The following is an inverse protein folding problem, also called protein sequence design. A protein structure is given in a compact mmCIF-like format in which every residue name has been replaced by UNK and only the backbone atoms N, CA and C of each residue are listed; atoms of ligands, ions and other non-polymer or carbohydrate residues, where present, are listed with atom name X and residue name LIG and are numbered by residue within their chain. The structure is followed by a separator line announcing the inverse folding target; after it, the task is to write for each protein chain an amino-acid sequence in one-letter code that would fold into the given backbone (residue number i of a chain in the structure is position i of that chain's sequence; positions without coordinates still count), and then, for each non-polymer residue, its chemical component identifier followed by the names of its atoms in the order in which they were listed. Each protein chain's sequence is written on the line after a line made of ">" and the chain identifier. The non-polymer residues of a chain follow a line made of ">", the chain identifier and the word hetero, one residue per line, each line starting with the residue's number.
data_IF_908239656329
#
_entry.id   IF_908239656329
#
_cell.length_a   1.000
_cell.length_b   1.000
_cell.length_c   1.000
_cell.angle_alpha   90.00
_cell.angle_beta   90.00
_cell.angle_gamma   90.00
#
_symmetry.space_group_name_H-M   'P 1'
#
loop_
_entity.id
_entity.type
_entity.pdbx_description
1 polymer ?
#
# COMPACT_ATOMS: atom_id res chain seq x y z
N UNK A 1 28.67 -20.17 29.34
CA UNK A 1 28.43 -20.25 28.16
C UNK A 1 26.83 -20.10 27.55
N UNK A 2 26.36 -18.37 27.29
CA UNK A 2 25.18 -17.97 26.71
C UNK A 2 25.19 -18.99 25.48
N UNK A 3 24.50 -20.13 25.66
CA UNK A 3 23.91 -20.82 24.50
C UNK A 3 22.96 -19.35 23.29
N UNK A 4 23.80 -18.62 22.06
CA UNK A 4 23.35 -17.75 21.14
C UNK A 4 22.21 -18.26 20.60
N UNK A 5 21.15 -18.93 21.41
CA UNK A 5 19.73 -19.27 20.95
C UNK A 5 20.01 -18.50 19.41
N UNK A 6 19.74 -19.39 18.72
CA UNK A 6 19.57 -18.36 16.99
C UNK A 6 18.37 -18.55 17.12
N UNK A 7 18.17 -16.86 17.22
CA UNK A 7 16.81 -16.66 16.67
C UNK A 7 15.99 -17.48 15.46
N UNK A 8 14.57 -17.91 15.62
CA UNK A 8 13.94 -18.55 15.04
C UNK A 8 14.38 -17.95 13.36
N UNK A 9 14.15 -18.61 12.81
CA UNK A 9 14.28 -18.25 11.48
C UNK A 9 13.31 -16.96 10.58
N UNK A 10 11.82 -16.91 10.87
CA UNK A 10 10.96 -16.56 10.94
C UNK A 10 11.21 -15.11 11.81
N UNK A 11 11.95 -15.14 12.78
CA UNK A 11 12.11 -14.04 13.19
C UNK A 11 13.25 -13.14 12.76
N UNK A 12 14.55 -13.89 12.57
CA UNK A 12 15.32 -13.08 11.65
C UNK A 12 14.81 -12.96 10.60
N UNK A 13 13.99 -13.42 9.86
CA UNK A 13 13.15 -12.87 8.49
C UNK A 13 12.27 -11.38 8.48
N UNK A 14 11.21 -11.45 9.90
CA UNK A 14 11.09 -10.31 10.17
C UNK A 14 11.36 -9.23 10.16
N UNK A 15 13.18 -9.44 11.17
CA UNK A 15 13.76 -8.04 11.04
C UNK A 15 14.54 -7.61 10.20
N UNK A 16 14.67 -8.44 9.43
CA UNK A 16 15.73 -8.02 8.48
C UNK A 16 14.72 -7.25 7.64
N UNK A 17 13.45 -7.51 7.15
CA UNK A 17 12.12 -7.37 6.28
C UNK A 17 12.08 -5.86 6.98
N UNK A 18 11.79 -5.70 8.31
CA UNK A 18 11.05 -4.47 8.90
C UNK A 18 12.34 -3.34 9.02
N UNK A 19 13.75 -3.28 8.99
CA UNK A 19 14.61 -2.86 9.31
C UNK A 19 14.98 -1.81 8.37
N UNK A 20 14.83 -1.73 7.11
CA UNK A 20 14.83 -0.74 6.48
C UNK A 20 13.56 0.17 5.87
N UNK A 21 12.72 -0.25 6.60
CA UNK A 21 11.50 0.74 6.90
C UNK A 21 11.47 1.58 7.84
N UNK A 22 11.95 0.78 9.11
CA UNK A 22 12.26 1.49 10.38
C UNK A 22 13.17 2.60 10.04
N UNK A 23 14.40 2.20 9.71
CA UNK A 23 15.38 3.47 8.93
C UNK A 23 14.84 4.36 8.47
N UNK A 24 14.09 3.91 7.26
CA UNK A 24 13.26 4.88 6.45
C UNK A 24 12.40 6.26 7.12
N UNK A 25 11.42 5.39 8.28
CA UNK A 25 10.72 6.04 8.95
C UNK A 25 11.58 7.19 10.15
N UNK A 26 12.37 6.45 10.31
CA UNK A 26 13.53 7.87 11.15
C UNK A 26 14.06 8.75 10.29
N UNK A 27 14.98 8.34 9.31
CA UNK A 27 15.13 9.53 8.41
C UNK A 27 14.01 10.64 7.91
N UNK A 28 12.92 10.22 7.65
CA UNK A 28 11.93 10.62 7.34
C UNK A 28 11.05 11.32 7.85
N UNK A 29 10.76 11.00 9.39
CA UNK A 29 10.53 12.15 10.15
C UNK A 29 12.03 13.01 10.86
N UNK A 30 12.71 13.03 11.14
CA UNK A 30 13.67 13.72 10.65
C UNK A 30 14.04 15.24 9.77
N UNK A 31 13.76 14.29 8.75
CA UNK A 31 13.50 15.22 7.47
C UNK A 31 12.33 16.36 7.79
N UNK A 32 11.32 15.51 8.04
CA UNK A 32 9.99 16.46 7.86
C UNK A 32 9.87 17.17 8.91
N UNK A 33 10.53 16.87 10.29
CA UNK A 33 10.61 18.05 11.76
C UNK A 33 11.89 19.03 11.21
N UNK A 34 12.65 18.85 10.62
CA UNK A 34 13.83 19.73 10.35
C UNK A 34 12.85 20.62 8.82
N UNK A 35 12.50 20.32 7.97
CA UNK A 35 11.68 21.06 7.29
C UNK A 35 10.54 21.94 7.68
N UNK A 36 9.69 21.45 8.60
CA UNK A 36 8.51 22.17 9.14
C UNK A 36 8.94 23.33 9.84
N UNK A 37 10.00 23.05 10.87
CA UNK A 37 10.74 24.18 11.44
C UNK A 37 11.82 25.19 11.25
N UNK A 38 12.03 24.58 9.76
CA UNK A 38 12.95 26.31 9.01
C UNK A 38 12.31 27.33 9.08
N UNK A 39 13.03 28.04 9.41
CA UNK A 39 12.65 29.72 9.36
C UNK A 39 11.47 29.70 8.42
N UNK A 40 10.63 30.63 8.36
CA UNK A 40 9.79 31.55 7.44
C UNK A 40 10.59 32.47 6.61
N UNK A 41 10.34 33.22 5.42
CA UNK A 41 10.69 33.91 4.74
C UNK A 41 10.35 35.14 5.55
N UNK A 42 11.25 36.22 5.45
CA UNK A 42 11.33 37.37 6.67
C UNK A 42 9.92 38.17 6.02
N UNK A 43 9.17 38.99 6.35
CA UNK A 43 7.86 39.52 5.93
C UNK A 43 7.95 40.73 5.13
N UNK A 44 9.11 41.29 4.80
CA UNK A 44 10.37 41.68 3.88
C UNK A 44 9.86 41.24 2.14
N UNK A 45 10.13 39.84 2.23
CA UNK A 45 10.26 39.10 1.03
C UNK A 45 9.08 38.26 0.88
N UNK A 46 7.68 38.41 1.61
CA UNK A 46 6.43 37.78 1.34
C UNK A 46 6.08 38.19 -0.18
N UNK A 47 6.29 39.32 -0.24
CA UNK A 47 5.73 40.26 -2.00
C UNK A 47 6.28 39.46 -2.80
N UNK A 48 6.89 38.28 -3.28
CA UNK A 48 7.24 37.69 -4.00
C UNK A 48 6.43 36.47 -4.52
N UNK A 49 5.56 36.72 -5.84
CA UNK A 49 4.74 36.07 -6.00
C UNK A 49 4.49 34.78 -6.35
N UNK A 50 5.48 34.13 -5.51
CA UNK A 50 5.77 32.36 -5.29
C UNK A 50 5.33 32.00 -4.09
N UNK A 51 4.27 31.68 -4.50
CA UNK A 51 3.07 31.25 -3.28
C UNK A 51 3.91 29.72 -3.56
N UNK A 52 4.65 29.13 -2.67
CA UNK A 52 5.25 27.44 -2.67
C UNK A 52 3.53 26.74 -2.41
N UNK A 53 3.87 25.43 -2.87
CA UNK A 53 2.74 24.61 -2.81
C UNK A 53 2.91 23.88 -1.10
N UNK A 54 2.98 24.72 -0.39
CA UNK A 54 3.29 24.28 1.19
C UNK A 54 2.27 23.26 1.97
N UNK A 55 0.68 23.96 1.74
CA UNK A 55 -0.08 22.81 1.76
C UNK A 55 0.31 21.22 1.50
N UNK A 56 0.29 21.35 0.10
CA UNK A 56 0.87 20.33 -0.18
C UNK A 56 1.87 19.07 0.26
N UNK A 57 2.94 20.19 0.07
CA UNK A 57 4.27 19.83 1.30
C UNK A 57 3.66 18.65 2.84
N UNK A 58 2.45 19.51 3.12
CA UNK A 58 2.32 19.30 4.28
C UNK A 58 1.20 17.96 4.39
N UNK A 59 0.76 17.84 3.51
CA UNK A 59 -0.03 16.84 2.80
C UNK A 59 0.59 15.37 2.50
N UNK A 60 1.25 15.53 1.40
CA UNK A 60 2.29 14.57 1.63
C UNK A 60 3.02 13.54 2.51
N UNK A 61 3.77 15.12 3.34
CA UNK A 61 4.82 14.86 4.50
C UNK A 61 3.75 13.90 5.86
N UNK A 62 2.79 14.25 5.87
CA UNK A 62 2.13 13.46 7.10
C UNK A 62 1.40 12.64 6.65
N UNK A 63 0.89 12.67 4.83
CA UNK A 63 0.40 11.23 4.60
C UNK A 63 1.86 9.68 4.77
N UNK A 64 3.01 10.51 3.92
CA UNK A 64 4.00 9.74 3.95
C UNK A 64 4.20 9.02 5.46
N UNK A 65 4.52 10.49 6.30
CA UNK A 65 4.43 9.53 7.78
C UNK A 65 3.63 8.61 8.33
N UNK A 66 2.57 8.89 7.74
CA UNK A 66 2.00 8.11 8.20
C UNK A 66 1.63 6.12 7.85
N UNK A 67 1.83 6.11 6.53
CA UNK A 67 2.50 5.02 5.63
C UNK A 67 3.41 4.74 5.96
N UNK A 68 4.71 5.27 6.37
CA UNK A 68 5.80 4.46 6.91
C UNK A 68 5.71 4.00 8.31
N UNK A 69 4.94 4.85 8.87
CA UNK A 69 5.11 4.37 10.45
C UNK A 69 4.17 3.22 10.67
N UNK A 70 3.47 2.87 9.59
CA UNK A 70 2.45 1.22 9.97
C UNK A 70 3.26 0.43 9.33
N UNK A 71 4.35 0.87 8.34
CA UNK A 71 5.23 -0.71 7.61
C UNK A 71 6.51 -0.32 8.47
N UNK A 72 6.53 0.27 9.47
CA UNK A 72 7.82 -0.20 10.26
C UNK A 72 7.23 -1.59 11.32
N UNK A 73 5.95 -1.93 11.31
CA UNK A 73 5.83 -2.90 12.05
C UNK A 73 5.28 -2.98 13.68
N UNK A 74 5.84 -1.81 14.16
CA UNK A 74 5.99 -1.03 15.24
C UNK A 74 4.06 -1.37 16.07
N UNK A 75 3.39 -0.51 14.82
CA UNK A 75 2.00 -0.76 15.40
C UNK A 75 1.37 -1.38 14.32
N UNK A 76 0.52 -2.33 14.41
CA UNK A 76 0.10 -3.12 13.62
C UNK A 76 -1.49 -3.01 13.47
N UNK A 77 -2.42 -1.90 14.22
CA UNK A 77 -3.52 -1.70 14.12
C UNK A 77 -3.89 -0.07 13.42
N UNK A 78 -4.14 0.02 11.88
CA UNK A 78 -3.82 1.17 10.89
C UNK A 78 -4.24 2.12 11.84
N UNK A 79 -5.98 2.34 12.68
CA UNK A 79 -6.44 3.33 13.40
C UNK A 79 -5.63 3.81 14.56
N UNK A 80 -4.18 3.21 14.88
CA UNK A 80 -3.65 3.81 15.92
C UNK A 80 -2.68 4.59 15.53
N UNK A 81 -1.53 3.92 14.51
CA UNK A 81 -1.22 4.66 13.52
C UNK A 81 -1.73 5.72 12.88
N UNK A 82 -2.88 6.21 12.31
CA UNK A 82 -3.16 6.93 12.19
C UNK A 82 -3.61 8.28 12.93
N UNK A 83 -4.16 7.58 14.29
CA UNK A 83 -3.97 8.59 15.76
C UNK A 83 -2.85 9.33 15.99
N UNK A 84 -1.65 8.37 16.22
CA UNK A 84 -0.42 9.26 16.33
C UNK A 84 -0.39 9.64 15.48
N UNK A 85 -0.50 9.85 13.86
CA UNK A 85 -0.30 10.81 13.08
C UNK A 85 -0.90 12.08 12.68
N UNK A 86 -1.92 12.08 13.51
CA UNK A 86 -2.59 13.51 13.61
C UNK A 86 -2.01 14.04 14.53
N UNK A 87 -2.11 13.21 15.73
CA UNK A 87 -1.64 13.58 16.61
C UNK A 87 -0.11 14.57 16.90
N UNK A 88 0.77 13.57 15.38
CA UNK A 88 2.37 14.14 15.51
C UNK A 88 1.86 15.30 14.52
N UNK A 89 0.78 15.44 13.27
CA UNK A 89 0.61 16.73 12.54
C UNK A 89 -0.08 18.29 13.33
N UNK A 90 -0.97 17.53 14.50
CA UNK A 90 -1.10 18.83 15.50
C UNK A 90 0.48 19.24 16.35
N UNK A 91 1.14 18.32 17.17
CA UNK A 91 1.86 18.47 17.45
C UNK A 91 3.12 19.37 17.15
N UNK A 92 3.68 19.08 15.53
CA UNK A 92 4.37 19.51 14.55
C UNK A 92 3.91 21.25 14.27
N UNK A 93 2.97 21.54 13.79
CA UNK A 93 2.38 22.92 13.96
C UNK A 93 1.98 23.71 15.10
N UNK A 94 2.13 23.16 16.26
CA UNK A 94 1.98 23.70 17.55
C UNK A 94 3.39 24.11 17.98
N UNK A 95 4.66 23.35 17.89
CA UNK A 95 6.16 23.07 17.90
C UNK A 95 6.62 24.60 17.02
N UNK A 96 5.96 24.65 15.67
CA UNK A 96 6.29 25.44 14.94
C UNK A 96 5.88 26.77 15.58
N UNK A 97 4.78 27.23 15.95
CA UNK A 97 4.65 28.59 16.45
C UNK A 97 5.87 28.82 18.18
N UNK A 98 5.91 27.53 18.38
CA UNK A 98 6.59 27.67 19.60
C UNK A 98 8.04 27.94 19.70
N UNK A 99 9.04 27.53 18.48
CA UNK A 99 10.01 27.32 17.97
C UNK A 99 10.68 27.90 16.97
N UNK A 100 9.51 28.64 16.39
CA UNK A 100 9.63 29.43 14.56
C UNK A 100 9.74 30.59 14.64
N UNK A 101 11.38 31.10 14.19
CA UNK A 101 11.50 32.45 14.21
C UNK A 101 10.72 32.80 12.63
N UNK A 102 9.84 33.75 13.13
CA UNK A 102 8.84 33.70 11.81
C UNK A 102 7.77 33.06 11.49
N UNK A 103 7.24 32.39 11.92
CA UNK A 103 6.32 31.20 11.63
C UNK A 103 4.95 31.16 12.75
N UNK A 104 3.98 31.80 11.87
CA UNK A 104 2.58 31.36 12.82
C UNK A 104 2.00 30.11 12.62
N UNK A 105 1.41 29.29 13.54
CA UNK A 105 0.51 28.10 13.65
C UNK A 105 -0.54 29.07 12.03
N UNK A 106 -0.79 27.62 11.59
CA UNK A 106 -1.65 27.91 10.46
C UNK A 106 -2.80 26.84 10.34
N UNK A 107 -3.79 27.08 10.70
CA UNK A 107 -5.31 25.75 10.98
C UNK A 107 -5.19 25.41 9.24
N UNK A 108 -4.66 25.91 7.90
CA UNK A 108 -4.21 25.21 7.24
C UNK A 108 -3.30 24.29 6.82
N UNK A 109 -2.71 24.68 7.18
CA UNK A 109 -1.57 23.24 7.56
C UNK A 109 -1.61 22.30 8.16
N UNK A 110 -2.50 22.23 9.16
CA UNK A 110 -3.22 21.43 10.12
C UNK A 110 -4.43 20.54 9.46
N UNK A 111 -4.98 21.24 8.59
CA UNK A 111 -5.96 20.51 7.67
C UNK A 111 -5.12 20.04 6.67
N UNK A 112 -4.42 20.01 6.03
CA UNK A 112 -3.54 19.44 5.31
C UNK A 112 -2.78 18.86 5.44
N UNK A 113 -2.14 18.62 6.42
CA UNK A 113 -1.95 17.38 7.45
C UNK A 113 -2.58 16.33 7.55
N UNK A 114 -3.70 16.55 8.07
CA UNK A 114 -4.54 15.36 8.60
C UNK A 114 -5.03 15.39 7.43
N UNK A 115 -5.76 15.94 6.44
CA UNK A 115 -5.90 15.04 5.30
C UNK A 115 -5.12 14.57 4.49
N UNK A 116 -3.75 14.51 4.94
CA UNK A 116 -3.01 13.75 4.17
C UNK A 116 -3.04 12.29 4.84
N UNK A 117 -3.06 12.51 6.02
CA UNK A 117 -3.31 11.31 7.02
C UNK A 117 -4.17 10.40 6.66
N UNK A 118 -5.65 11.00 6.37
CA UNK A 118 -6.59 10.70 5.91
C UNK A 118 -6.92 9.63 4.81
N UNK A 119 -6.13 10.31 3.81
CA UNK A 119 -5.55 9.87 2.64
C UNK A 119 -4.88 8.42 2.82
N UNK A 120 -3.90 8.00 3.50
CA UNK A 120 -2.86 7.64 4.19
C UNK A 120 -3.65 5.97 4.56
N UNK A 121 -4.39 6.56 5.68
CA UNK A 121 -5.14 5.85 6.07
C UNK A 121 -6.34 4.94 5.42
N UNK A 122 -6.77 5.77 4.16
CA UNK A 122 -7.84 5.01 3.29
C UNK A 122 -6.88 3.71 2.88
N UNK A 123 -5.80 3.77 2.08
CA UNK A 123 -4.96 3.10 1.52
C UNK A 123 -4.14 1.81 2.62
N UNK A 124 -4.34 2.26 4.04
CA UNK A 124 -3.83 1.27 5.06
C UNK A 124 -4.87 0.50 5.26
N UNK A 125 -6.50 0.98 5.30
CA UNK A 125 -7.35 -0.23 5.42
C UNK A 125 -7.47 -0.47 4.03
N UNK A 126 -7.82 -0.13 3.06
CA UNK A 126 -7.58 -0.46 1.57
C UNK A 126 -6.88 -2.10 1.37
N UNK A 127 -5.30 -1.59 2.02
CA UNK A 127 -4.43 -2.87 2.22
C UNK A 127 -4.40 -4.05 3.26
N UNK A 128 -5.28 -3.63 4.07
CA UNK A 128 -5.26 -4.86 5.37
C UNK A 128 -5.57 -5.47 4.82
N UNK A 129 -5.42 -6.90 5.32
CA UNK A 129 -5.55 -8.49 5.25
C UNK A 129 -7.14 -9.03 5.37
N UNK A 130 -8.24 -9.03 4.19
CA UNK A 130 -9.30 -9.46 4.39
C UNK A 130 -9.72 -10.74 3.11
N UNK A 131 -10.69 -11.44 3.82
CA UNK A 131 -10.75 -12.82 2.72
C UNK A 131 -10.28 -14.20 3.75
N UNK A 132 -11.16 -14.86 2.78
CA UNK A 132 -11.11 -16.55 2.90
C UNK A 132 -9.50 -16.91 2.64
N UNK A 133 -8.99 -18.07 3.08
CA UNK A 133 -7.86 -18.60 2.75
C UNK A 133 -7.05 -18.80 1.41
N UNK A 134 -7.59 -18.31 0.63
CA UNK A 134 -7.39 -18.17 -1.01
C UNK A 134 -6.93 -16.90 -1.47
N UNK A 135 -7.99 -15.97 -0.75
CA UNK A 135 -7.54 -14.57 -0.67
C UNK A 135 -6.26 -14.12 0.37
N UNK A 136 -6.05 -14.53 1.36
CA UNK A 136 -4.81 -14.79 2.51
C UNK A 136 -3.40 -15.57 1.90
N UNK A 137 -3.40 -15.89 0.99
CA UNK A 137 -2.56 -16.74 0.48
C UNK A 137 -1.79 -15.99 -0.55
N UNK A 138 -2.93 -15.30 -1.43
CA UNK A 138 -2.70 -14.37 -2.51
C UNK A 138 -2.32 -13.15 -1.57
N UNK A 139 -2.69 -12.33 -0.95
CA UNK A 139 -2.33 -11.45 -0.29
C UNK A 139 -0.94 -11.66 0.47
N UNK A 140 -0.61 -12.63 1.02
CA UNK A 140 0.50 -13.09 1.94
C UNK A 140 1.70 -13.37 0.51
N UNK A 141 1.17 -13.57 -0.53
CA UNK A 141 2.65 -13.73 -1.93
C UNK A 141 2.87 -12.14 -2.36
N UNK A 142 1.75 -11.69 -2.15
CA UNK A 142 1.70 -9.93 -2.84
C UNK A 142 2.68 -9.36 -1.57
N UNK A 143 2.24 -9.22 -0.44
CA UNK A 143 3.61 -8.76 0.67
C UNK A 143 4.65 -9.53 1.07
N UNK A 144 4.91 -10.76 0.66
CA UNK A 144 5.85 -11.94 0.49
C UNK A 144 7.14 -10.79 -0.63
N UNK A 145 6.21 -10.65 -1.79
CA UNK A 145 7.36 -9.71 -3.37
C UNK A 145 7.31 -8.70 -2.89
N UNK A 146 7.00 -7.72 -1.49
CA UNK A 146 6.75 -6.75 -1.37
C UNK A 146 8.09 -6.42 -0.38
N UNK A 147 7.96 -7.51 0.45
CA UNK A 147 9.29 -7.12 1.30
C UNK A 147 10.28 -7.88 0.81
N UNK A 148 10.20 -8.78 -0.06
CA UNK A 148 11.73 -9.10 -0.61
C UNK A 148 12.49 -7.91 -1.81
N UNK A 149 11.40 -7.02 -1.60
CA UNK A 149 11.94 -6.13 -2.88
C UNK A 149 12.50 -4.81 -1.91
N UNK A 150 11.69 -4.58 -1.06
CA UNK A 150 12.20 -3.38 0.15
C UNK A 150 12.51 -4.07 0.76
N UNK A 151 13.24 -5.29 1.47
CA UNK A 151 14.06 -5.53 2.65
C UNK A 151 15.64 -5.64 1.70
N UNK A 152 15.61 -5.19 0.72
CA UNK A 152 16.73 -4.82 0.07
C UNK A 152 17.22 -3.42 0.21
N UNK A 153 18.25 -3.05 1.07
CA UNK A 153 18.77 -1.24 0.59
C UNK A 153 19.05 -0.85 -0.44
N UNK A 154 19.70 -1.75 -1.48
CA UNK A 154 19.67 -1.08 -3.02
C UNK A 154 18.50 -1.76 -3.86
N UNK A 155 17.17 -1.45 -3.51
CA UNK A 155 16.04 -1.46 -3.89
C UNK A 155 15.44 -0.36 -3.58
N UNK A 156 15.75 0.27 -1.88
CA UNK A 156 15.82 1.67 -1.64
C UNK A 156 16.15 2.57 -2.48
N UNK A 157 16.81 2.81 -2.52
CA UNK A 157 17.99 3.36 -3.45
C UNK A 157 17.87 3.36 -4.74
N UNK A 158 17.60 2.41 -5.35
CA UNK A 158 16.83 2.95 -7.22
C UNK A 158 15.87 2.76 -7.16
N UNK A 159 14.75 2.80 -6.52
CA UNK A 159 13.31 3.27 -6.08
C UNK A 159 13.47 4.69 -5.82
N UNK A 160 14.42 5.07 -4.95
CA UNK A 160 14.47 6.42 -4.34
C UNK A 160 14.88 7.51 -5.91
N UNK A 161 15.90 7.05 -6.33
CA UNK A 161 15.85 7.73 -7.39
C UNK A 161 15.20 7.63 -9.09
N UNK A 162 14.69 6.45 -8.75
CA UNK A 162 13.82 6.46 -9.88
C UNK A 162 12.32 7.37 -9.72
N UNK A 163 12.05 7.66 -8.69
CA UNK A 163 11.30 8.30 -7.75
C UNK A 163 11.86 9.75 -8.56
N UNK A 164 12.54 10.29 -7.61
CA UNK A 164 13.00 11.91 -7.64
C UNK A 164 13.90 12.30 -8.67
N UNK A 165 14.39 11.62 -9.64
CA UNK A 165 15.04 12.06 -10.77
C UNK A 165 14.03 12.79 -11.85
N UNK A 166 12.94 12.04 -11.65
CA UNK A 166 11.91 11.99 -13.18
C UNK A 166 10.97 13.40 -12.36
N UNK A 167 11.10 13.29 -10.96
CA UNK A 167 10.04 14.27 -9.88
C UNK A 167 11.20 15.89 -10.55
N UNK A 168 12.26 15.87 -10.29
CA UNK A 168 12.99 17.20 -9.97
C UNK A 168 13.56 17.42 -11.78
N UNK A 169 13.34 16.53 -12.98
CA UNK A 169 13.39 16.86 -14.09
C UNK A 169 12.29 17.19 -14.99
N UNK A 170 11.06 16.68 -14.68
CA UNK A 170 9.99 17.29 -15.51
C UNK A 170 9.04 18.22 -14.31
N UNK A 171 9.49 18.43 -13.14
CA UNK A 171 9.06 19.02 -12.33
C UNK A 171 9.52 20.66 -12.94
N UNK A 172 10.57 20.73 -12.85
CA UNK A 172 11.60 22.01 -13.22
C UNK A 172 11.47 22.07 -14.88
N UNK A 173 11.70 21.34 -15.81
CA UNK A 173 11.36 21.87 -17.11
C UNK A 173 9.44 22.05 -16.93
N UNK A 174 8.79 21.45 -16.49
CA UNK A 174 7.12 22.54 -16.53
C UNK A 174 7.06 23.51 -15.60
N UNK A 175 7.64 24.07 -15.06
CA UNK A 175 7.71 25.15 -14.33
C UNK A 175 8.29 26.63 -15.12
N UNK A 176 9.98 25.58 -15.97
CA UNK A 176 10.67 26.58 -16.54
C UNK A 176 10.03 27.39 -17.88
N UNK A 177 8.84 26.10 -18.25
CA UNK A 177 8.47 26.26 -19.92
C UNK A 177 7.44 26.91 -18.84
N UNK A 178 6.26 27.08 -18.17
CA UNK A 178 4.85 27.74 -17.88
C UNK A 178 5.86 29.65 -17.50
N UNK A 179 7.13 29.44 -17.05
CA UNK A 179 7.64 30.74 -16.95
C UNK A 179 8.24 31.26 -18.02
N UNK A 180 8.87 30.78 -18.76
CA UNK A 180 9.27 31.36 -20.18
C UNK A 180 8.26 31.34 -21.50
N UNK A 181 7.12 30.29 -21.32
CA UNK A 181 6.28 30.64 -22.26
C UNK A 181 4.95 31.31 -22.40
N UNK A 182 4.45 31.30 -20.76
CA UNK A 182 3.18 31.10 -20.69
C UNK A 182 3.48 33.02 -19.49
N UNK A 183 4.16 33.44 -19.24
CA UNK A 183 5.01 34.60 -18.43
C UNK A 183 3.78 34.47 -16.68
N UNK A 184 3.85 33.20 -16.74
CA UNK A 184 3.02 32.70 -15.15
C UNK A 184 3.55 31.56 -14.66
N UNK A 185 3.66 31.72 -13.68
CA UNK A 185 4.17 31.34 -12.25
C UNK A 185 3.47 29.55 -12.57
N UNK A 186 3.35 28.52 -12.33
CA UNK A 186 2.55 27.13 -12.30
C UNK A 186 3.45 26.39 -11.13
N UNK A 187 3.45 26.63 -10.13
CA UNK A 187 4.18 25.70 -9.35
C UNK A 187 4.33 24.53 -8.72
N UNK A 188 2.49 24.75 -8.22
CA UNK A 188 1.39 23.99 -8.13
C UNK A 188 1.03 22.71 -9.12
N UNK A 189 0.68 22.79 -10.30
CA UNK A 189 1.08 22.00 -11.68
C UNK A 189 2.26 21.21 -11.98
N UNK A 190 3.47 22.07 -11.65
CA UNK A 190 4.62 21.69 -12.25
C UNK A 190 4.79 20.75 -10.92
N UNK A 191 4.73 20.94 -9.69
CA UNK A 191 4.72 19.64 -8.81
C UNK A 191 4.00 18.77 -8.58
N UNK A 192 2.62 18.52 -9.43
CA UNK A 192 1.82 17.51 -9.80
C UNK A 192 2.36 16.65 -11.01
N UNK A 193 3.00 17.38 -11.76
CA UNK A 193 3.13 16.90 -13.35
C UNK A 193 4.21 15.49 -13.14
N UNK A 194 5.45 16.77 -11.86
CA UNK A 194 6.69 15.28 -11.16
C UNK A 194 6.32 14.44 -11.07
N UNK A 195 5.45 14.49 -9.49
CA UNK A 195 4.91 13.79 -8.51
C UNK A 195 4.61 12.48 -9.78
N UNK A 196 3.24 12.87 -10.28
CA UNK A 196 3.17 11.58 -11.55
C UNK A 196 4.07 11.07 -12.26
N UNK A 197 5.17 11.66 -12.71
CA UNK A 197 5.77 11.15 -13.62
C UNK A 197 7.14 10.53 -13.00
N UNK A 198 7.54 10.70 -11.24
CA UNK A 198 8.13 9.95 -10.62
C UNK A 198 7.79 8.37 -10.63
N UNK A 199 5.99 8.70 -9.76
CA UNK A 199 5.84 7.66 -9.71
C UNK A 199 5.96 7.00 -10.42
N UNK A 200 5.32 7.31 -11.74
CA UNK A 200 5.50 6.22 -12.99
C UNK A 200 6.11 5.22 -13.10
N UNK A 201 7.61 6.07 -13.08
CA UNK A 201 8.84 5.47 -12.98
C UNK A 201 9.31 4.49 -12.05
N UNK A 202 8.89 4.81 -11.19
CA UNK A 202 8.36 3.73 -9.23
C UNK A 202 8.20 2.50 -9.80
N UNK A 203 7.13 2.84 -10.57
CA UNK A 203 5.86 1.37 -10.74
C UNK A 203 6.29 0.63 -11.98
N UNK A 204 6.87 1.37 -12.95
CA UNK A 204 7.85 0.86 -14.59
C UNK A 204 8.89 -0.26 -13.44
N UNK A 205 9.56 0.07 -12.68
CA UNK A 205 10.55 -0.09 -12.14
C UNK A 205 10.73 -1.53 -10.91
N UNK A 206 9.64 -0.70 -9.95
CA UNK A 206 8.33 -2.09 -9.12
C UNK A 206 8.01 -2.99 -10.32
N UNK A 207 7.71 -3.07 -10.69
CA UNK A 207 6.71 -4.18 -12.07
C UNK A 207 8.42 -4.95 -12.14
N UNK A 208 9.44 -4.42 -12.69
CA UNK A 208 10.55 -5.06 -13.36
C UNK A 208 11.12 -6.11 -12.49
N UNK A 209 11.18 -5.59 -10.94
CA UNK A 209 12.00 -5.92 -9.42
C UNK A 209 10.81 -6.97 -9.23
N UNK A 210 9.52 -6.90 -9.49
CA UNK A 210 8.38 -8.08 -8.79
C UNK A 210 8.11 -9.33 -10.05
N UNK A 211 8.95 -9.22 -11.33
CA UNK A 211 8.90 -10.08 -11.99
C UNK A 211 10.12 -10.82 -11.86
N UNK A 212 11.34 -10.47 -11.41
CA UNK A 212 12.51 -11.19 -11.23
C UNK A 212 12.17 -11.52 -9.92
N UNK A 213 11.68 -11.15 -8.81
CA UNK A 213 11.14 -11.68 -7.33
C UNK A 213 10.15 -13.38 -7.56
N UNK A 214 9.23 -12.60 -8.81
CA UNK A 214 8.12 -13.64 -9.05
C UNK A 214 9.25 -14.83 -9.48
N UNK A 215 10.14 -14.91 -10.28
CA UNK A 215 10.61 -15.77 -11.03
C UNK A 215 11.40 -16.75 -10.16
N UNK A 216 11.85 -16.16 -9.19
CA UNK A 216 13.08 -16.65 -8.11
C UNK A 216 11.92 -17.21 -7.72
N UNK A 217 11.06 -17.26 -6.69
CA UNK A 217 9.91 -17.33 -5.99
C UNK A 217 9.75 -18.69 -6.21
N UNK A 218 9.05 -19.01 -7.55
CA UNK A 218 9.05 -20.26 -8.55
C UNK A 218 9.95 -20.86 -8.64
N UNK A 219 10.94 -20.72 -8.41
CA UNK A 219 12.25 -21.74 -8.77
C UNK A 219 12.88 -22.17 -7.27
N UNK A 220 12.57 -21.27 -6.01
CA UNK A 220 13.37 -21.46 -4.24
C UNK A 220 12.26 -22.15 -3.82
N UNK A 221 10.70 -22.24 -4.45
CA UNK A 221 9.65 -21.60 -3.48
C UNK A 221 9.31 -21.38 -2.11
N UNK A 222 9.92 -20.28 -1.48
CA UNK A 222 10.13 -20.02 -0.38
C UNK A 222 8.85 -19.99 0.72
N UNK A 223 8.92 -20.44 1.77
CA UNK A 223 8.13 -20.26 3.11
C UNK A 223 7.67 -19.08 2.67
N UNK A 224 6.64 -18.22 3.02
CA UNK A 224 6.15 -17.01 2.69
C UNK A 224 6.28 -16.14 4.50
N UNK A 225 6.95 -17.19 5.83
CA UNK A 225 7.04 -16.49 6.64
C UNK A 225 8.09 -16.41 7.14
N UNK A 226 9.38 -17.38 6.84
CA UNK A 226 10.57 -17.51 7.55
C UNK A 226 11.40 -17.38 6.16
N UNK A 227 10.81 -17.39 4.88
CA UNK A 227 11.62 -17.51 3.99
C UNK A 227 12.35 -18.70 2.95
N UNK A 228 12.94 -20.04 4.19
CA UNK A 228 13.12 -21.04 3.92
C UNK A 228 12.91 -21.56 2.52
N UNK A 229 13.74 -22.37 1.49
CA UNK A 229 13.47 -23.17 0.57
C UNK A 229 12.41 -24.53 1.23
N UNK A 230 11.46 -24.35 0.33
CA UNK A 230 10.94 -25.72 0.46
C UNK A 230 10.85 -26.79 -0.98
N UNK A 231 11.41 -26.32 -1.38
CA UNK A 231 11.82 -27.11 -2.71
C UNK A 231 11.99 -28.72 -2.79
N UNK A 232 12.83 -29.18 -1.47
CA UNK A 232 12.75 -30.38 -0.97
C UNK A 232 11.65 -31.08 -0.60
N UNK A 233 10.74 -30.38 0.12
CA UNK A 233 9.67 -30.65 0.89
C UNK A 233 8.61 -30.97 0.09
N UNK A 234 8.16 -32.05 -0.20
CA UNK A 234 6.85 -33.05 -0.97
C UNK A 234 5.52 -32.39 -0.55
N UNK A 235 4.75 -31.38 -1.31
CA UNK A 235 3.37 -31.40 -0.38
C UNK A 235 2.76 -32.56 -0.32
N UNK A 236 1.36 -32.95 0.78
CA UNK A 236 0.80 -33.72 0.62
C UNK A 236 -0.41 -33.83 -0.64
N UNK A 237 -0.95 -34.86 -0.20
CA UNK A 237 -1.92 -35.57 -1.06
C UNK A 237 -2.90 -33.99 -1.60
N UNK A 238 -3.41 -33.37 -0.29
CA UNK A 238 -3.88 -32.04 -0.45
C UNK A 238 -3.64 -30.88 -0.92
N UNK A 239 -2.35 -31.13 -0.83
CA UNK A 239 -1.16 -29.61 -1.28
C UNK A 239 -0.97 -29.08 -0.31
N UNK A 240 -1.09 -29.13 1.09
CA UNK A 240 -0.53 -28.53 2.50
C UNK A 240 0.95 -29.33 2.17
N UNK A 241 1.86 -28.46 3.13
CA UNK A 241 2.86 -28.85 3.90
C UNK A 241 3.30 -28.16 4.81
N UNK A 242 4.25 -28.68 5.86
CA UNK A 242 4.62 -27.86 7.20
C UNK A 242 6.09 -27.22 6.87
N UNK A 243 6.36 -26.10 7.23
CA UNK A 243 7.44 -25.54 6.69
C UNK A 243 8.54 -26.10 7.63
N UNK A 244 9.41 -26.92 7.37
CA UNK A 244 10.62 -27.43 8.04
C UNK A 244 11.37 -26.78 9.02
N UNK A 245 11.42 -25.72 8.71
CA UNK A 245 12.29 -24.82 9.31
C UNK A 245 11.37 -23.59 10.35
N UNK A 246 9.91 -23.14 10.07
CA UNK A 246 8.65 -22.44 11.31
C UNK A 246 7.93 -23.28 11.28
N UNK A 247 7.40 -24.47 10.61
CA UNK A 247 6.38 -25.36 10.97
C UNK A 247 4.90 -24.54 10.71
N UNK A 248 5.00 -23.59 10.22
CA UNK A 248 3.65 -22.85 9.55
C UNK A 248 3.54 -23.54 7.81
N UNK A 249 2.09 -23.88 8.04
CA UNK A 249 1.51 -24.07 7.33
C UNK A 249 1.68 -23.73 5.43
N UNK A 250 2.01 -23.84 4.65
CA UNK A 250 2.55 -23.29 3.26
C UNK A 250 1.47 -24.52 2.50
N UNK A 251 0.87 -24.09 2.00
CA UNK A 251 -0.08 -24.23 0.41
C UNK A 251 0.84 -24.53 -1.02
N UNK A 252 0.78 -25.11 -1.80
CA UNK A 252 1.38 -25.37 -3.14
C UNK A 252 0.70 -24.31 -4.03
N UNK A 253 -0.26 -23.95 -3.68
CA UNK A 253 -0.72 -22.46 -5.09
C UNK A 253 -0.61 -21.34 -4.38
N UNK A 254 0.33 -21.24 -3.34
CA UNK A 254 1.28 -20.05 -2.58
C UNK A 254 2.46 -19.11 -3.91
N UNK A 255 3.17 -20.54 -4.93
CA UNK A 255 4.07 -20.52 -5.40
C UNK A 255 3.47 -19.66 -7.06
N UNK A 256 2.20 -20.31 -7.61
CA UNK A 256 1.85 -19.99 -8.66
C UNK A 256 1.02 -19.05 -8.50
N UNK A 257 1.00 -18.69 -10.00
CA UNK A 257 -0.12 -17.54 -10.32
C UNK A 257 -1.33 -18.21 -10.86
N UNK A 258 -2.22 -18.37 -9.87
CA UNK A 258 -3.92 -18.24 -10.25
C UNK A 258 -3.91 -17.19 -11.25
N UNK A 259 -4.84 -17.93 -11.92
CA UNK A 259 -5.12 -17.14 -13.06
C UNK A 259 -6.64 -16.39 -12.19
N UNK A 260 -6.40 -15.03 -12.77
CA UNK A 260 -7.04 -13.45 -12.80
C UNK A 260 -8.30 -13.64 -13.55
N UNK A 261 -10.08 -14.40 -12.74
CA UNK A 261 -11.42 -14.46 -13.19
C UNK A 261 -11.24 -12.70 -13.51
N UNK A 262 -11.55 -12.60 -15.15
CA UNK A 262 -12.13 -11.63 -15.99
C UNK A 262 -13.72 -11.42 -15.19
N UNK A 263 -13.53 -10.22 -13.76
CA UNK A 263 -14.74 -9.63 -13.22
C UNK A 263 -15.53 -8.79 -14.36
N UNK A 264 -16.85 -9.51 -14.84
CA UNK A 264 -17.67 -8.84 -15.34
C UNK A 264 -18.13 -7.49 -14.76
N UNK A 265 -17.74 -6.54 -15.31
CA UNK A 265 -18.33 -4.53 -14.60
C UNK A 265 -19.99 -4.80 -14.06
N UNK A 266 -20.46 -5.73 -14.82
CA UNK A 266 -21.98 -6.76 -13.88
C UNK A 266 -21.95 -6.95 -12.72
N UNK A 267 -21.26 -8.09 -12.52
CA UNK A 267 -21.12 -8.50 -11.26
C UNK A 267 -19.83 -7.18 -10.07
N UNK A 268 -19.05 -6.45 -10.59
CA UNK A 268 -18.82 -5.28 -9.87
C UNK A 268 -19.80 -4.37 -9.65
N UNK A 269 -20.97 -3.77 -10.29
CA UNK A 269 -22.13 -2.99 -9.98
C UNK A 269 -23.29 -3.78 -9.23
N UNK A 270 -23.06 -4.78 -9.20
CA UNK A 270 -23.80 -5.93 -8.71
C UNK A 270 -23.65 -5.54 -7.00
N UNK A 271 -22.56 -5.74 -6.34
CA UNK A 271 -21.78 -6.17 -5.08
C UNK A 271 -22.49 -5.22 -4.07
N UNK A 272 -22.31 -4.21 -4.76
CA UNK A 272 -22.64 -2.66 -3.34
C UNK A 272 -23.77 -1.95 -3.89
N UNK A 273 -23.78 -2.44 -5.67
CA UNK A 273 -25.16 -1.93 -5.85
C UNK A 273 -25.19 -0.17 -6.32
N UNK A 274 -26.47 0.33 -7.05
CA UNK A 274 -26.77 1.60 -7.01
C UNK A 274 -26.11 2.64 -6.13
N UNK A 275 -26.36 1.89 -4.84
CA UNK A 275 -26.39 2.97 -3.38
C UNK A 275 -24.59 3.12 -3.47
N UNK A 276 -23.71 1.95 -3.47
CA UNK A 276 -22.25 1.97 -3.25
C UNK A 276 -21.57 3.34 -4.69
N UNK A 277 -22.27 3.02 -5.74
CA UNK A 277 -21.78 3.77 -6.78
C UNK A 277 -23.06 5.31 -6.81
N UNK A 278 -23.74 5.53 -5.77
CA UNK A 278 -24.03 6.75 -5.97
C UNK A 278 -23.36 7.50 -4.51
N UNK A 279 -23.32 6.62 -3.60
CA UNK A 279 -21.93 7.33 -2.40
C UNK A 279 -20.85 7.57 -2.97
N UNK A 280 -20.08 7.28 -4.01
CA UNK A 280 -19.06 7.61 -4.91
C UNK A 280 -19.26 8.34 -5.60
N UNK A 281 -20.32 8.83 -6.07
CA UNK A 281 -20.36 9.79 -7.17
C UNK A 281 -21.10 11.20 -6.35
N UNK A 282 -21.42 11.03 -5.53
CA UNK A 282 -21.88 12.43 -4.21
C UNK A 282 -20.57 12.29 -3.77
N UNK A 283 -19.67 12.17 -3.73
CA UNK A 283 -18.45 11.73 -2.86
C UNK A 283 -17.58 12.75 -3.66
N UNK A 284 -17.18 12.17 -5.06
CA UNK A 284 -16.71 12.97 -6.41
C UNK A 284 -16.98 14.58 -6.16
N UNK A 285 -18.35 15.03 -6.57
CA UNK A 285 -19.30 15.85 -6.56
C UNK A 285 -18.54 16.75 -5.38
N UNK A 286 -18.63 16.44 -4.24
CA UNK A 286 -18.29 17.11 -3.16
C UNK A 286 -16.98 17.39 -2.99
N UNK A 287 -16.08 16.37 -3.24
CA UNK A 287 -14.33 16.59 -2.85
C UNK A 287 -14.03 17.00 -3.80
N UNK A 288 -14.57 16.90 -4.90
CA UNK A 288 -13.61 17.13 -6.31
C UNK A 288 -14.01 18.66 -6.84
N UNK A 289 -15.20 18.81 -6.55
CA UNK A 289 -15.94 20.00 -7.53
C UNK A 289 -16.25 20.55 -6.77
N UNK A 290 -16.94 20.35 -5.74
CA UNK A 290 -17.98 21.49 -4.85
C UNK A 290 -17.13 22.42 -3.98
N UNK A 291 -15.95 21.36 -3.21
CA UNK A 291 -15.24 22.17 -1.84
C UNK A 291 -14.08 23.20 -2.57
N UNK A 292 -13.47 22.50 -3.29
CA UNK A 292 -12.53 23.52 -4.02
C UNK A 292 -12.71 24.04 -4.91
N UNK A 293 -13.58 24.51 -5.81
CA UNK A 293 -14.60 25.70 -5.75
C UNK A 293 -14.82 26.95 -4.77
N UNK A 294 -15.21 26.08 -3.29
CA UNK A 294 -15.75 27.30 -2.50
C UNK A 294 -14.54 27.93 -1.84
N UNK A 295 -13.24 26.83 -1.84
CA UNK A 295 -12.05 27.26 -1.07
C UNK A 295 -11.20 28.28 -2.63
N UNK A 296 -11.67 27.90 -3.72
CA UNK A 296 -10.69 28.67 -4.63
C UNK A 296 -11.26 30.05 -4.17
N UNK A 297 -12.71 30.37 -4.44
CA UNK A 297 -13.61 31.47 -4.14
C UNK A 297 -13.22 32.24 -3.13
N UNK A 298 -12.75 31.54 -1.97
CA UNK A 298 -12.09 32.09 -0.77
C UNK A 298 -10.65 32.66 -0.98
N UNK A 299 -10.05 32.26 -1.63
CA UNK A 299 -8.90 32.80 -2.11
C UNK A 299 -7.89 31.97 -1.27
N UNK A 300 -8.16 30.26 -1.00
CA UNK A 300 -7.66 28.72 -0.13
C UNK A 300 -7.08 28.28 -1.71
N UNK A 301 -6.78 28.51 -2.88
CA UNK A 301 -6.17 27.55 -4.11
C UNK A 301 -5.37 26.18 -3.34
N UNK A 302 -4.04 26.27 -2.32
CA UNK A 302 -3.42 25.57 -1.57
C UNK A 302 -4.45 24.38 -0.85
N UNK A 303 -5.30 24.56 -0.13
CA UNK A 303 -6.05 23.72 0.28
C UNK A 303 -7.19 23.52 -0.40
N UNK A 304 -7.72 23.89 -1.50
CA UNK A 304 -8.22 23.33 -2.46
C UNK A 304 -8.16 21.96 -3.25
N UNK A 305 -6.43 22.36 -3.42
CA UNK A 305 -5.85 21.55 -3.94
C UNK A 305 -5.63 19.97 -3.59
N UNK A 306 -5.38 20.34 -2.38
CA UNK A 306 -5.21 19.03 -1.26
C UNK A 306 -6.21 18.15 -0.89
N UNK A 307 -7.54 19.19 -1.04
CA UNK A 307 -9.11 18.65 -0.39
C UNK A 307 -9.05 17.38 -2.08
N UNK A 308 -9.09 18.43 -2.99
CA UNK A 308 -9.07 17.61 -4.40
C UNK A 308 -8.43 16.20 -4.42
N UNK A 309 -7.19 16.33 -4.13
CA UNK A 309 -5.97 15.17 -3.85
C UNK A 309 -6.29 14.26 -3.19
N UNK A 310 -7.06 14.40 -1.74
CA UNK A 310 -7.68 13.37 -0.91
C UNK A 310 -8.61 12.65 -1.53
N UNK A 311 -9.61 13.69 -1.91
CA UNK A 311 -10.43 13.18 -2.71
C UNK A 311 -10.51 11.82 -3.61
N UNK A 312 -9.35 12.09 -4.65
CA UNK A 312 -8.84 11.05 -5.37
C UNK A 312 -8.38 9.80 -4.85
N UNK A 313 -7.00 10.21 -4.15
CA UNK A 313 -6.84 9.23 -2.95
C UNK A 313 -7.93 8.35 -2.38
N UNK A 314 -8.37 8.70 -1.77
CA UNK A 314 -9.92 7.91 -0.83
C UNK A 314 -10.72 6.87 -2.15
N UNK A 315 -11.14 7.76 -2.85
CA UNK A 315 -11.42 7.35 -4.29
C UNK A 315 -10.95 6.30 -4.78
N UNK A 316 -9.36 6.24 -4.96
CA UNK A 316 -8.75 5.25 -5.44
C UNK A 316 -8.19 4.05 -4.09
N UNK A 317 -8.62 4.03 -3.01
CA UNK A 317 -8.93 3.21 -2.22
C UNK A 317 -9.88 2.55 -1.75
N UNK A 318 -11.28 2.98 -2.08
CA UNK A 318 -12.19 2.26 -1.72
C UNK A 318 -12.59 1.75 -3.00
N UNK A 319 -11.69 1.87 -4.59
CA UNK A 319 -12.25 1.34 -5.68
C UNK A 319 -11.37 -0.36 -5.90
N UNK A 320 -9.88 0.22 -4.77
CA UNK A 320 -8.95 -1.01 -4.56
C UNK A 320 -9.99 -2.15 -3.45
N UNK A 321 -10.64 -1.27 -2.40
CA UNK A 321 -11.78 -2.40 -1.46
C UNK A 321 -12.04 -3.33 -2.02
N UNK A 322 -13.35 -2.18 -2.91
CA UNK A 322 -13.88 -3.03 -3.68
C UNK A 322 -13.95 -3.99 -4.89
N UNK A 323 -12.72 -3.65 -5.59
CA UNK A 323 -11.89 -4.62 -6.21
C UNK A 323 -12.00 -6.03 -5.66
N UNK A 324 -11.04 -5.70 -4.91
CA UNK A 324 -10.64 -6.85 -3.78
C UNK A 324 -11.86 -7.49 -3.51
N UNK A 325 -13.19 -7.22 -2.74
CA UNK A 325 -14.16 -7.65 -2.25
C UNK A 325 -15.25 -8.47 -3.16
N UNK A 326 -14.94 -8.19 -4.62
CA UNK A 326 -15.55 -8.56 -5.60
C UNK A 326 -14.49 -10.06 -6.11
N UNK A 327 -13.22 -9.90 -6.51
CA UNK A 327 -12.28 -10.80 -6.08
C UNK A 327 -12.85 -11.77 -5.09
N UNK A 328 -12.36 -11.50 -4.02
CA UNK A 328 -12.35 -12.94 -2.54
C UNK A 328 -13.79 -13.19 -3.13
N UNK A 329 -15.32 -12.74 -3.21
CA UNK A 329 -16.50 -13.42 -4.16
C UNK A 329 -16.05 -14.40 -4.68
N UNK A 330 -15.21 -14.26 -5.97
CA UNK A 330 -14.96 -15.61 -7.11
C UNK A 330 -13.95 -16.39 -6.47
N UNK A 331 -12.90 -15.95 -5.37
CA UNK A 331 -12.08 -16.84 -4.87
C UNK A 331 -13.00 -17.63 -3.80
N UNK A 332 -13.81 -17.63 -3.22
CA UNK A 332 -14.58 -18.01 -2.63
C UNK A 332 -15.38 -19.43 -3.33
N UNK A 333 -15.23 -19.50 -4.67
CA UNK A 333 -15.87 -20.50 -5.45
C UNK A 333 -14.59 -21.05 -6.38
N UNK A 334 -13.48 -20.71 -5.72
CA UNK A 334 -11.91 -21.34 -6.45
C UNK A 334 -12.18 -22.86 -6.09
N UNK A 335 -11.93 -23.61 -6.96
CA UNK A 335 -11.64 -24.96 -6.13
C UNK A 335 -13.10 -25.97 -7.12
N UNK A 336 -14.10 -25.14 -7.08
CA UNK A 336 -15.24 -25.77 -7.70
C UNK A 336 -15.92 -25.79 -8.85
N UNK A 337 -15.48 -24.34 -9.09
CA UNK A 337 -16.09 -23.76 -10.51
C UNK A 337 -14.41 -22.80 -11.37
N UNK A 338 -14.55 -23.35 -12.25
CA UNK A 338 -13.23 -22.72 -13.34
C UNK A 338 -13.98 -21.15 -13.70
N UNK A 339 -12.39 -20.53 -13.49
CA UNK A 339 -12.88 -19.35 -13.56
C UNK A 339 -12.40 -18.18 -14.78
N UNK A 340 -11.89 -19.45 -15.70
CA UNK A 340 -12.07 -19.25 -17.17
C UNK A 340 -13.21 -19.51 -17.99
N UNK A 341 -13.66 -20.47 -17.95
CA UNK A 341 -15.24 -21.00 -18.61
C UNK A 341 -16.07 -21.28 -17.87
N UNK A 342 -16.13 -21.49 -16.67
CA UNK A 342 -17.15 -21.80 -15.50
C UNK A 342 -17.57 -23.16 -15.15
N UNK A 343 -16.76 -24.03 -15.81
CA UNK A 343 -16.88 -25.23 -15.97
C UNK A 343 -16.77 -25.78 -14.02
N UNK A 344 -17.69 -26.66 -13.66
CA UNK A 344 -17.81 -27.29 -12.79
C UNK A 344 -16.58 -28.34 -12.28
N UNK A 345 -15.77 -27.81 -11.91
CA UNK A 345 -14.18 -28.84 -10.96
C UNK A 345 -14.14 -29.68 -10.40
N UNK A 346 -15.20 -30.10 -9.56
CA UNK A 346 -15.85 -30.64 -8.22
C UNK A 346 -15.46 -32.58 -8.88
N UNK A 347 -15.79 -32.67 -10.21
CA UNK A 347 -15.43 -34.30 -10.42
C UNK A 347 -13.89 -34.35 -11.09
N UNK A 348 -13.07 -33.58 -11.21
CA UNK A 348 -11.70 -32.53 -11.83
C UNK A 348 -10.87 -33.42 -10.75
N UNK A 349 -10.16 -34.58 -10.85
CA UNK A 349 -8.73 -34.84 -10.03
C UNK A 349 -7.83 -33.68 -10.18
N UNK A 350 -7.62 -33.39 -8.96
CA UNK A 350 -6.38 -32.52 -8.65
C UNK A 350 -5.02 -33.51 -8.36
N UNK A 351 -3.87 -32.56 -8.50
CA UNK A 351 -2.65 -33.21 -7.58
C UNK A 351 -1.65 -32.79 -7.24
N UNK A 352 -1.84 -33.06 -5.46
CA UNK A 352 -2.20 -32.40 -4.99
C UNK A 352 -2.37 -31.11 -4.43
N UNK A 353 -3.25 -30.84 -4.58
CA UNK A 353 -3.96 -29.37 -3.97
C UNK A 353 -4.14 -28.71 -5.07
N UNK A 354 -4.08 -29.04 -6.77
CA UNK A 354 -3.39 -28.03 -7.85
C UNK A 354 -4.25 -29.20 -9.08
N UNK A 355 -4.97 -28.36 -9.99
CA UNK A 355 -5.06 -29.07 -11.21
C UNK A 355 -5.35 -28.05 -11.96
N UNK A 356 -5.76 -28.65 -13.60
CA UNK A 356 -5.77 -27.56 -14.73
C UNK A 356 -7.44 -28.51 -15.28
N UNK A 357 -8.06 -26.98 -15.79
CA UNK A 357 -9.45 -27.24 -15.80
C UNK A 357 -9.47 -27.84 -17.41
N UNK A 358 -10.11 -28.75 -17.72
CA UNK A 358 -9.99 -29.61 -18.94
C UNK A 358 -10.59 -29.03 -19.93
N UNK A 359 -11.14 -27.93 -19.56
CA UNK A 359 -12.17 -27.32 -21.10
C UNK A 359 -11.08 -26.64 -21.72
N UNK A 360 -10.47 -25.40 -20.85
CA UNK A 360 -9.95 -24.28 -20.53
C UNK A 360 -8.25 -23.84 -20.21
N UNK A 361 -8.04 -25.26 -19.96
CA UNK A 361 -6.74 -25.26 -19.02
C UNK A 361 -6.16 -24.44 -18.03
N UNK A 362 -6.83 -23.44 -17.44
CA UNK A 362 -6.59 -23.15 -16.30
C UNK A 362 -6.65 -23.50 -15.14
N UNK A 363 -5.06 -22.95 -14.76
CA UNK A 363 -4.87 -23.66 -13.52
C UNK A 363 -5.61 -22.91 -12.08
N UNK A 364 -6.35 -24.33 -11.44
CA UNK A 364 -6.92 -23.93 -10.02
C UNK A 364 -6.37 -24.74 -8.91
N UNK A 365 -6.46 -24.06 -7.60
CA UNK A 365 -6.22 -24.64 -6.25
C UNK A 365 -7.35 -25.30 -5.85
N UNK A 366 -6.98 -26.49 -5.04
CA UNK A 366 -8.45 -27.24 -3.95
C UNK A 366 -7.71 -26.48 -2.72
N UNK A 367 -8.25 -25.94 -1.44
CA UNK A 367 -8.34 -25.97 -0.54
C UNK A 367 -8.96 -26.69 0.53
N UNK A 368 -9.03 -28.11 0.47
CA UNK A 368 -9.83 -28.84 1.45
C UNK A 368 -9.66 -28.39 3.10
N UNK A 369 -10.27 -27.60 3.54
CA UNK A 369 -10.55 -27.29 4.26
C UNK A 369 -10.03 -28.46 5.60
N UNK A 370 -8.59 -28.00 6.27
CA UNK A 370 -7.94 -28.82 7.23
C UNK A 370 -9.00 -28.92 8.14
N UNK A 371 -9.89 -30.06 8.35
CA UNK A 371 -11.23 -30.39 9.71
C UNK A 371 -10.01 -30.01 10.89
N UNK A 372 -10.40 -29.28 11.93
CA UNK A 372 -9.88 -29.34 13.00
C UNK A 372 -9.34 -30.25 13.54
N UNK A 373 -9.73 -31.85 13.53
CA UNK A 373 -9.49 -33.23 13.86
C UNK A 373 -8.32 -33.15 13.45
N UNK A 374 -7.85 -33.16 12.29
CA UNK A 374 -6.61 -33.39 11.05
C UNK A 374 -5.56 -32.93 11.75
N UNK A 375 -5.56 -31.51 12.15
CA UNK A 375 -4.51 -31.01 11.89
C UNK A 375 -3.41 -31.73 13.61
N UNK A 376 -4.20 -32.08 14.12
CA UNK A 376 -3.40 -32.71 15.69
C UNK A 376 -2.96 -31.82 16.56
N UNK A 377 -2.58 -30.49 16.13
CA UNK A 377 -2.01 -29.37 16.95
C UNK A 377 -3.34 -29.05 17.82
N UNK A 378 -3.11 -29.34 19.22
CA UNK A 378 -3.89 -28.12 20.09
C UNK A 378 -3.50 -27.02 19.13
N UNK A 379 -5.32 -25.97 19.27
CA UNK A 379 -5.40 -24.93 18.37
C UNK A 379 -4.46 -23.96 19.50
N UNK A 380 -3.75 -23.78 18.83
CA UNK A 380 -2.59 -22.57 19.15
C UNK A 380 -3.98 -21.38 18.95
N UNK A 381 -4.80 -21.13 19.69
CA UNK A 381 -5.80 -19.74 19.64
C UNK A 381 -4.95 -18.95 18.86
N UNK A 382 -5.92 -18.79 17.45
CA UNK A 382 -5.01 -17.99 16.71
C UNK A 382 -5.04 -16.76 17.33
N UNK A 383 -3.58 -16.22 17.52
CA UNK A 383 -3.61 -15.34 18.27
C UNK A 383 -5.17 -13.95 18.07
N UNK A 384 -5.88 -13.76 18.55
CA UNK A 384 -6.78 -12.51 18.49
C UNK A 384 -6.31 -11.14 17.83
N UNK A 385 -5.22 -10.87 18.05
CA UNK A 385 -4.65 -10.35 17.38
C UNK A 385 -4.21 -10.45 16.00
N UNK A 386 -5.00 -11.36 14.98
CA UNK A 386 -4.66 -11.29 13.71
C UNK A 386 -6.00 -11.04 12.73
N UNK A 387 -7.22 -10.46 13.67
CA UNK A 387 -8.28 -10.57 12.80
C UNK A 387 -9.27 -9.06 13.66
N UNK A 388 -8.57 -8.00 12.87
CA UNK A 388 -9.11 -6.47 13.50
C UNK A 388 -8.17 -5.71 12.20
#
# INVERSE_FOLDING_TARGET
>A
MISTGLLEPDVLRRERVARPWRVAFVLFTIALVIGTHLPGPAPEDIQSTHASPDKFMHFIGFGAFAILLWMTGWLRWWWITSLIAIGFALLDEWTQSFLGINRETSGSDIAAGVLGVLAATGWMTAMSTAGDDVSRTRSSRSNYIVESILGRTENWFLLGLAGVVPFILVGILAYAFAWNMLGTSVPNISFVLGMVAGLACVLILFGRLRERVSAAMLEDRPCFFCGVSLKRDEPGIDGWMDCHSCRRPAHRSQWHVLALPRIPLSVLLASDGMVGFACVLVYIVISILVGPAILLGAGEPGLAGVIACTGLALLGAMFWTWKRNCLAMVYHDLGTRCVGCGLDLSPVVDHRGMGTCPDCGVDFARFERRTDEDSGAAVHEPDAHDDA
#
